data_IF_275075750984
#
_entry.id   IF_275075750984
#
_cell.length_a   1.000
_cell.length_b   1.000
_cell.length_c   1.000
_cell.angle_alpha   90.00
_cell.angle_beta   90.00
_cell.angle_gamma   90.00
#
_symmetry.space_group_name_H-M   'P 1'
#
loop_
_entity.id
_entity.type
_entity.pdbx_description
1 polymer ?
#
# COMPACT_ATOMS: atom_id res chain seq x y z
N UNK A 1 6.32 9.65 11.07
CA UNK A 1 5.03 8.70 11.06
C UNK A 1 5.17 7.51 10.24
N UNK A 2 4.89 6.61 10.01
CA UNK A 2 4.88 5.25 9.19
C UNK A 2 3.70 4.71 9.29
N UNK A 3 3.03 4.84 7.76
CA UNK A 3 2.10 4.00 7.95
C UNK A 3 2.70 2.45 8.24
N UNK A 4 1.35 1.17 8.77
CA UNK A 4 1.71 0.23 9.15
C UNK A 4 1.70 -1.12 7.70
N UNK A 5 2.38 -1.71 7.40
CA UNK A 5 2.04 -2.53 6.30
C UNK A 5 0.37 -3.26 6.47
N UNK A 6 0.09 -3.58 8.09
CA UNK A 6 -1.42 -3.89 7.90
C UNK A 6 -2.76 -3.35 7.66
N UNK A 7 -1.72 -1.69 8.27
CA UNK A 7 -3.06 -0.96 7.61
C UNK A 7 -2.92 -0.36 6.19
N UNK A 8 -2.07 -0.15 5.67
CA UNK A 8 -1.62 -0.32 4.41
C UNK A 8 -2.13 -1.51 3.49
N UNK A 9 -2.69 -2.39 3.65
CA UNK A 9 -3.25 -4.29 3.37
C UNK A 9 -4.90 -3.75 3.33
N UNK A 10 -5.63 -3.79 4.64
CA UNK A 10 -6.45 -3.17 4.43
C UNK A 10 -7.47 -2.19 3.55
N UNK A 11 -6.35 -0.82 3.30
CA UNK A 11 -6.53 0.41 3.02
C UNK A 11 -6.87 0.15 1.13
N UNK A 12 -5.46 -0.76 0.68
CA UNK A 12 -5.29 -1.64 -0.72
C UNK A 12 -6.48 -2.32 -1.12
N UNK A 13 -7.14 -3.23 -0.28
CA UNK A 13 -8.06 -4.19 -0.56
C UNK A 13 -9.58 -3.15 -0.39
N UNK A 14 -9.55 -2.22 0.49
CA UNK A 14 -10.99 -1.58 0.16
C UNK A 14 -10.83 -0.41 -0.74
N UNK A 15 -10.15 -0.01 -1.08
CA UNK A 15 -9.83 0.67 -2.44
C UNK A 15 -9.80 0.31 -3.85
N UNK A 16 -9.88 -1.20 -4.00
CA UNK A 16 -9.66 -1.96 -4.91
C UNK A 16 -8.35 -1.84 -5.56
N UNK A 17 -7.40 -1.22 -5.07
CA UNK A 17 -6.31 -1.09 -5.65
C UNK A 17 -5.36 -2.16 -5.88
N UNK A 18 -5.90 -3.69 -4.68
CA UNK A 18 -5.04 -4.64 -5.04
C UNK A 18 -5.74 -6.10 -4.31
N UNK A 19 -5.81 -7.25 -4.60
CA UNK A 19 -6.28 -8.34 -4.31
C UNK A 19 -5.63 -8.73 -3.43
N UNK A 20 -6.50 -9.60 -2.20
CA UNK A 20 -5.84 -10.41 -1.30
C UNK A 20 -4.77 -11.31 -1.93
N UNK A 21 -4.62 -12.11 -2.76
CA UNK A 21 -3.96 -12.74 -3.54
C UNK A 21 -2.44 -12.01 -3.90
N UNK A 22 -2.74 -10.94 -4.18
CA UNK A 22 -1.23 -10.11 -4.99
C UNK A 22 -0.51 -9.42 -3.71
N UNK A 23 -1.63 -8.88 -2.70
CA UNK A 23 -0.91 -8.85 -1.30
C UNK A 23 -0.27 -9.60 -0.50
N UNK A 24 -0.72 -10.82 -0.45
CA UNK A 24 -0.31 -12.39 -0.05
C UNK A 24 1.48 -12.54 -0.84
N UNK A 25 1.41 -12.15 -1.99
CA UNK A 25 2.54 -12.54 -3.40
C UNK A 25 3.77 -11.25 -2.51
N UNK A 26 3.15 -9.99 -2.87
CA UNK A 26 3.49 -8.76 -2.32
C UNK A 26 4.24 -9.29 -0.92
N UNK A 27 3.61 -9.52 0.18
CA UNK A 27 3.83 -9.65 1.30
C UNK A 27 5.38 -11.01 1.68
N UNK A 28 5.25 -11.95 0.87
CA UNK A 28 6.25 -12.95 1.07
C UNK A 28 7.03 -12.52 0.39
N UNK A 29 7.39 -11.52 -0.55
CA UNK A 29 8.35 -10.82 -1.58
C UNK A 29 8.83 -9.98 -0.19
N UNK A 30 8.06 -9.33 0.00
CA UNK A 30 8.98 -7.80 0.88
C UNK A 30 9.29 -8.64 2.10
N UNK A 31 8.98 -9.64 2.76
CA UNK A 31 9.93 -10.08 3.77
C UNK A 31 10.67 -11.00 3.41
N UNK A 32 11.16 -11.70 2.49
CA UNK A 32 12.39 -12.30 1.57
C UNK A 32 13.40 -11.06 1.15
N UNK A 33 12.70 -10.38 0.68
CA UNK A 33 14.13 -8.86 0.12
C UNK A 33 14.34 -8.00 1.11
N UNK A 34 13.20 -8.39 2.70
CA UNK A 34 13.29 -7.35 3.90
C UNK A 34 12.67 -5.62 2.60
N UNK A 35 11.87 -5.42 1.80
CA UNK A 35 11.69 -4.29 1.80
C UNK A 35 10.19 -4.18 2.19
N UNK A 36 9.66 -3.01 1.63
CA UNK A 36 8.29 -2.33 2.22
C UNK A 36 7.54 -2.97 1.32
N UNK A 37 6.72 -3.59 1.71
CA UNK A 37 5.26 -3.85 0.99
C UNK A 37 4.77 -3.02 -0.36
N UNK A 38 5.14 -1.92 0.14
CA UNK A 38 4.34 -0.53 -0.55
C UNK A 38 5.03 -0.53 -1.87
N UNK A 39 6.73 -0.90 -2.07
CA UNK A 39 7.66 -1.13 -2.82
C UNK A 39 7.85 -1.99 -3.60
N UNK A 40 7.35 -3.14 -2.97
CA UNK A 40 7.27 -4.52 -3.81
C UNK A 40 5.64 -4.38 -4.56
N UNK A 41 4.52 -4.47 -4.15
CA UNK A 41 3.56 -3.70 -4.48
C UNK A 41 3.90 -2.80 -6.17
N UNK A 42 4.44 -1.78 -5.97
CA UNK A 42 4.70 -1.00 -7.20
C UNK A 42 5.98 -1.57 -8.17
N UNK A 43 6.87 -2.52 -7.53
CA UNK A 43 7.40 -3.02 -8.49
C UNK A 43 7.11 -4.03 -9.38
N UNK A 44 5.75 -4.78 -8.60
CA UNK A 44 5.73 -5.76 -9.12
C UNK A 44 4.37 -5.34 -10.45
N UNK A 45 4.15 -3.73 -10.63
CA UNK A 45 3.29 -3.01 -11.30
C UNK A 45 1.06 -3.48 -10.57
N UNK A 46 1.34 -3.58 -9.53
CA UNK A 46 0.16 -4.16 -9.01
C UNK A 46 -0.42 -2.75 -8.20
N UNK A 47 0.48 -1.94 -8.24
CA UNK A 47 -0.13 -0.36 -7.32
C UNK A 47 0.85 0.56 -7.95
N UNK A 48 0.30 1.60 -8.30
CA UNK A 48 0.83 2.73 -9.05
C UNK A 48 1.38 3.24 -8.35
N UNK A 49 2.77 3.69 -7.79
CA UNK A 49 3.43 4.51 -6.92
C UNK A 49 2.77 5.99 -6.98
N UNK A 50 1.91 6.64 -7.93
CA UNK A 50 1.03 7.74 -7.49
C UNK A 50 -0.24 7.25 -6.63
N UNK A 51 -1.04 6.22 -6.75
CA UNK A 51 -1.81 5.87 -6.05
C UNK A 51 -1.51 4.98 -4.65
N UNK A 52 -0.18 4.33 -4.58
CA UNK A 52 0.20 4.53 -3.22
C UNK A 52 0.05 5.69 -2.67
N UNK A 53 1.41 6.54 -2.95
CA UNK A 53 1.27 7.54 -1.92
C UNK A 53 0.03 8.65 -1.97
N UNK A 54 -1.10 8.56 -2.51
CA UNK A 54 -2.90 9.17 -2.16
C UNK A 54 -3.07 8.77 -0.95
N UNK A 55 -2.71 7.19 -1.19
CA UNK A 55 -3.64 6.15 0.03
C UNK A 55 -2.66 6.51 1.15
N UNK A 56 -1.65 6.64 1.48
CA UNK A 56 -0.60 6.64 2.48
C UNK A 56 -0.72 7.98 2.78
N UNK A 57 -1.06 8.72 2.32
CA UNK A 57 -1.88 10.23 2.39
C UNK A 57 -3.11 10.50 3.09
N UNK A 58 -3.58 9.31 2.33
CA UNK A 58 -5.42 9.34 3.49
C UNK A 58 -5.00 8.15 4.70
N UNK A 59 -4.30 7.55 4.85
CA UNK A 59 -4.07 6.45 6.17
C UNK A 59 -3.58 7.43 7.17
N UNK A 60 -2.92 8.49 6.57
CA UNK A 60 -1.63 9.46 8.06
C UNK A 60 -2.86 10.03 8.31
N UNK A 61 -3.70 10.57 7.90
CA UNK A 61 -5.03 11.22 8.72
C UNK A 61 -4.76 12.66 8.38
N UNK A 62 -4.25 13.15 7.50
CA UNK A 62 -3.73 14.40 6.83
C UNK A 62 -5.43 14.61 6.34
N UNK A 63 -6.46 15.08 6.45
CA UNK A 63 -7.64 15.31 6.11
C UNK A 63 -7.41 16.08 4.77
N UNK A 64 -7.90 15.48 3.56
CA UNK A 64 -8.27 16.04 2.59
C UNK A 64 -9.40 17.37 2.72
N UNK A 65 -8.83 18.61 3.47
CA UNK A 65 -10.00 19.22 4.32
C UNK A 65 -10.02 20.81 2.55
N UNK A 66 -10.44 19.89 1.54
CA UNK A 66 -10.98 21.35 0.35
C UNK A 66 -11.65 22.28 1.45
N UNK A 67 -10.05 23.30 1.74
CA UNK A 67 -10.58 24.92 2.11
C UNK A 67 -11.03 25.34 0.64
#
# INVERSE_FOLDING_TARGET
>A
MRVSDQQLKAFLLDAGLATESQLAKAESEAKRKQQRLGEVLVGQGTVKPADLARLQAYILGIPFVSL
#
